data_IF_011879749112
#
_entry.id   IF_011879749112
#
_cell.length_a   1.000
_cell.length_b   1.000
_cell.length_c   1.000
_cell.angle_alpha   90.00
_cell.angle_beta   90.00
_cell.angle_gamma   90.00
#
_symmetry.space_group_name_H-M   'P 1'
#
loop_
_entity.id
_entity.type
_entity.pdbx_description
1 polymer ?
#
# COMPACT_ATOMS: atom_id res chain seq x y z
N UNK A 1 3.67 -1.26 -10.07
CA UNK A 1 3.56 0.46 -10.18
C UNK A 1 2.76 0.72 -9.58
N UNK A 2 2.44 1.98 -8.64
CA UNK A 2 1.69 2.30 -8.19
C UNK A 2 1.32 3.41 -9.11
N UNK A 3 0.00 3.81 -9.45
CA UNK A 3 -0.72 4.19 -10.60
C UNK A 3 -1.02 5.29 -9.96
N UNK A 4 -2.94 5.01 -8.70
CA UNK A 4 -3.31 6.00 -9.25
C UNK A 4 -4.66 5.05 -8.18
N UNK A 5 -5.13 5.59 -7.20
CA UNK A 5 -6.55 5.59 -5.97
C UNK A 5 -7.42 6.44 -6.13
N UNK A 6 -8.78 5.60 -6.10
CA UNK A 6 -9.71 6.45 -6.32
C UNK A 6 -11.14 6.18 -5.22
N UNK A 7 -11.63 7.43 -4.84
CA UNK A 7 -12.86 7.51 -3.74
C UNK A 7 -12.26 7.20 -2.07
N UNK A 8 -11.42 7.35 -1.43
CA UNK A 8 -10.78 7.75 -0.69
C UNK A 8 -11.42 8.31 0.74
N UNK A 9 -11.94 7.79 1.74
CA UNK A 9 -12.58 8.61 2.86
C UNK A 9 -11.86 9.92 3.12
N UNK A 10 -13.12 11.10 3.11
CA UNK A 10 -12.93 12.34 4.08
C UNK A 10 -12.72 11.93 4.88
N UNK A 11 -11.57 13.12 5.64
CA UNK A 11 -11.24 13.21 6.90
C UNK A 11 -11.48 14.14 7.42
N UNK A 12 -12.80 13.88 8.69
CA UNK A 12 -13.52 15.06 9.06
C UNK A 12 -14.03 16.06 7.96
N UNK A 13 -14.58 15.53 7.10
CA UNK A 13 -15.27 16.62 6.15
C UNK A 13 -13.74 17.01 5.02
N UNK A 14 -12.94 17.18 5.22
CA UNK A 14 -11.48 17.80 3.95
C UNK A 14 -10.87 15.99 3.77
N UNK A 15 -10.54 16.70 2.52
CA UNK A 15 -9.45 15.79 1.74
C UNK A 15 -8.20 15.43 2.36
N UNK A 16 -7.90 13.79 1.96
CA UNK A 16 -6.87 13.76 2.66
C UNK A 16 -5.79 13.89 1.85
N UNK A 17 -4.48 13.83 2.91
CA UNK A 17 -2.96 14.01 1.90
C UNK A 17 -2.53 12.54 2.26
N UNK A 18 -2.78 11.20 0.68
CA UNK A 18 -2.47 10.16 1.06
C UNK A 18 -1.43 9.84 0.14
N UNK A 19 -0.44 8.69 1.13
CA UNK A 19 0.54 8.30 0.47
C UNK A 19 0.16 6.85 0.46
N UNK A 20 1.17 6.15 -0.50
CA UNK A 20 1.15 4.50 -0.53
C UNK A 20 2.10 4.10 0.25
N UNK A 21 2.16 3.13 1.35
CA UNK A 21 3.28 2.62 2.04
C UNK A 21 3.32 0.80 1.84
N UNK A 22 4.21 0.13 1.47
CA UNK A 22 4.18 -1.08 1.35
C UNK A 22 5.36 -1.98 1.87
N UNK A 23 5.13 -3.35 2.32
CA UNK A 23 5.93 -4.00 2.99
C UNK A 23 5.72 -5.31 2.32
N UNK A 24 6.73 -6.27 2.05
CA UNK A 24 6.56 -7.76 1.83
C UNK A 24 7.23 -8.65 2.83
N UNK A 25 5.75 -8.95 3.26
CA UNK A 25 5.71 -9.77 4.97
C UNK A 25 5.74 -11.22 4.77
N UNK A 26 6.59 -12.14 5.47
CA UNK A 26 7.32 -12.18 6.64
C UNK A 26 8.16 -11.05 6.39
N UNK A 27 8.61 -10.27 7.04
CA UNK A 27 10.03 -9.16 6.80
C UNK A 27 10.94 -9.11 8.31
N UNK A 28 11.63 -10.53 8.60
CA UNK A 28 12.50 -10.29 9.70
C UNK A 28 13.62 -9.00 9.80
N UNK A 29 13.70 -9.00 8.75
CA UNK A 29 15.03 -7.87 8.62
C UNK A 29 14.63 -6.31 8.96
N UNK A 30 13.25 -6.12 8.69
CA UNK A 30 12.31 -4.88 8.70
C UNK A 30 13.05 -3.70 7.63
N UNK A 31 13.93 -4.59 6.23
CA UNK A 31 14.27 -3.68 5.20
C UNK A 31 13.07 -3.24 4.24
N UNK A 32 12.07 -4.00 4.09
CA UNK A 32 10.91 -3.92 2.90
C UNK A 32 10.37 -2.68 2.80
N UNK A 33 10.15 -1.61 3.79
CA UNK A 33 9.42 -0.58 3.72
C UNK A 33 9.98 0.19 2.47
N UNK A 34 8.60 0.49 1.55
CA UNK A 34 8.78 1.09 0.32
C UNK A 34 7.55 2.26 0.30
N UNK A 35 7.48 3.61 0.05
CA UNK A 35 6.66 4.61 0.02
C UNK A 35 6.52 5.30 -1.54
N UNK A 36 5.53 5.89 -1.36
CA UNK A 36 5.48 6.78 -2.44
C UNK A 36 5.55 8.38 -1.66
N UNK A 37 5.71 9.59 -3.00
CA UNK A 37 5.12 10.58 -2.43
C UNK A 37 3.84 10.46 -1.92
N UNK A 38 3.33 11.62 -0.90
CA UNK A 38 2.35 12.42 -0.85
C UNK A 38 1.54 13.15 -2.14
N UNK A 39 0.75 13.17 -1.93
CA UNK A 39 -0.85 13.60 -2.77
C UNK A 39 -1.00 14.32 -1.64
N UNK A 40 -1.28 15.68 -2.48
CA UNK A 40 -1.74 16.60 -1.39
C UNK A 40 -3.59 16.78 -1.31
N UNK A 41 -4.34 16.90 -0.83
CA UNK A 41 -5.42 17.30 -0.68
C UNK A 41 -6.51 16.74 -1.61
N UNK A 42 -6.47 15.35 -1.61
CA UNK A 42 -7.19 14.80 -2.81
C UNK A 42 -7.91 12.74 -2.13
N UNK A 43 -8.76 13.08 -2.43
CA UNK A 43 -9.35 11.87 -2.49
C UNK A 43 -9.45 10.67 -3.81
N UNK A 44 -8.84 11.43 -4.79
CA UNK A 44 -8.21 10.44 -6.11
C UNK A 44 -6.72 10.83 -6.33
N UNK A 45 -5.92 10.30 -5.58
CA UNK A 45 -4.55 11.04 -6.17
C UNK A 45 -3.70 9.70 -7.68
N UNK A 46 -2.88 10.67 -7.99
CA UNK A 46 -1.97 9.64 -9.15
C UNK A 46 -0.89 9.95 -8.76
N UNK A 47 -0.45 8.20 -8.16
CA UNK A 47 1.04 8.78 -8.29
C UNK A 47 2.38 8.39 -9.76
N UNK A 48 1.78 7.22 -10.20
CA UNK A 48 2.56 6.71 -12.01
C UNK A 48 4.02 6.27 -10.80
N UNK A 49 4.12 5.97 -9.73
CA UNK A 49 5.47 5.62 -9.05
C UNK A 49 5.83 3.83 -8.94
N UNK A 50 6.83 3.96 -9.10
CA UNK A 50 7.53 1.97 -9.27
C UNK A 50 7.97 2.06 -7.82
N UNK A 51 7.51 1.15 -6.84
CA UNK A 51 8.25 0.74 -5.79
C UNK A 51 9.14 -0.84 -6.35
N UNK A 52 10.39 -0.67 -5.68
CA UNK A 52 11.35 -1.75 -6.27
C UNK A 52 11.74 -2.72 -5.11
N UNK A 53 12.32 -4.06 -5.30
CA UNK A 53 12.24 -4.67 -4.51
C UNK A 53 13.33 -5.52 -4.64
N UNK A 54 14.20 -5.17 -4.38
CA UNK A 54 16.34 -5.76 -5.19
C UNK A 54 16.34 -6.83 -3.91
N UNK A 55 17.20 -7.85 -4.06
CA UNK A 55 18.05 -9.00 -3.51
C UNK A 55 16.72 -9.89 -2.95
N UNK A 56 15.33 -9.87 -3.66
CA UNK A 56 14.47 -10.72 -3.16
C UNK A 56 14.71 -11.90 -3.88
N UNK A 57 14.80 -13.23 -3.41
CA UNK A 57 15.17 -14.72 -3.77
C UNK A 57 13.66 -15.23 -4.47
N UNK A 58 13.61 -15.78 -5.89
CA UNK A 58 12.33 -15.88 -6.36
C UNK A 58 11.48 -17.19 -5.51
N UNK A 59 12.72 -18.22 -4.92
CA UNK A 59 12.25 -19.10 -4.00
C UNK A 59 11.55 -18.57 -2.68
N UNK A 60 11.72 -17.62 -2.52
CA UNK A 60 10.73 -17.05 -1.04
C UNK A 60 9.51 -15.96 -1.57
N UNK A 61 9.55 -16.18 -2.99
CA UNK A 61 8.32 -14.77 -3.51
C UNK A 61 6.61 -15.49 -3.03
N UNK A 62 6.85 -17.35 -3.26
CA UNK A 62 5.65 -17.51 -3.23
C UNK A 62 5.10 -17.98 -1.24
N UNK A 63 6.49 -17.32 -0.79
CA UNK A 63 5.61 -17.79 0.60
C UNK A 63 5.90 -15.72 1.02
N UNK A 64 5.73 -15.20 0.21
CA UNK A 64 5.29 -13.55 0.79
C UNK A 64 4.01 -13.00 0.33
N UNK A 65 3.36 -11.98 1.35
CA UNK A 65 2.22 -11.42 0.79
C UNK A 65 2.85 -9.96 0.81
N UNK A 66 2.81 -9.36 -0.30
CA UNK A 66 2.99 -7.59 -0.80
C UNK A 66 1.38 -7.00 0.17
N UNK A 67 1.92 -6.60 1.26
CA UNK A 67 0.66 -5.63 2.11
C UNK A 67 1.25 -4.09 1.66
N UNK A 68 -0.09 -3.52 1.28
CA UNK A 68 -0.15 -2.31 1.04
C UNK A 68 -1.42 -1.85 2.17
N UNK A 69 -0.63 -0.42 2.51
CA UNK A 69 -1.39 0.86 3.33
C UNK A 69 -1.45 2.19 2.63
N UNK A 70 -2.69 2.47 2.39
CA UNK A 70 -2.76 3.85 2.07
C UNK A 70 -3.16 4.68 3.73
N UNK A 71 -2.59 5.94 3.91
CA UNK A 71 -2.04 6.56 4.74
C UNK A 71 -2.36 8.34 4.60
N UNK A 72 -3.12 9.32 5.12
CA UNK A 72 -3.20 10.43 5.31
C UNK A 72 -1.98 10.89 6.15
N UNK A 73 -0.68 11.86 5.24
CA UNK A 73 -0.12 12.50 6.34
C UNK A 73 -0.51 13.39 7.10
N UNK A 74 -0.60 13.52 8.50
CA UNK A 74 -1.23 14.37 9.34
C UNK A 74 0.38 14.92 10.04
N UNK A 75 0.75 16.48 9.78
CA UNK A 75 2.11 16.91 9.53
C UNK A 75 2.58 16.86 11.42
N UNK A 76 1.86 17.14 12.31
CA UNK A 76 2.28 17.07 13.85
C UNK A 76 1.46 15.71 14.36
N UNK A 77 0.42 15.13 13.51
CA UNK A 77 -0.37 13.95 13.93
C UNK A 77 -0.33 12.69 13.66
N UNK A 78 -0.83 11.63 14.51
CA UNK A 78 -0.63 10.16 13.63
C UNK A 78 -0.97 9.97 12.20
N UNK A 79 -0.35 9.39 11.04
CA UNK A 79 -1.21 8.90 10.12
C UNK A 79 -1.91 8.49 10.01
N UNK A 80 -3.36 8.76 10.02
CA UNK A 80 -4.45 8.24 9.72
C UNK A 80 -4.01 7.33 8.38
N UNK A 81 -4.93 5.82 8.72
CA UNK A 81 -5.14 4.76 7.91
C UNK A 81 -6.57 5.22 7.18
N UNK A 82 -5.92 5.10 5.74
CA UNK A 82 -7.83 5.33 5.20
C UNK A 82 -7.90 4.08 4.31
N UNK A 83 -7.02 2.56 4.22
CA UNK A 83 -7.03 1.58 4.17
C UNK A 83 -6.12 0.77 3.68
N UNK A 84 -6.35 -0.56 3.12
CA UNK A 84 -4.82 -1.52 3.24
C UNK A 84 -5.85 -2.81 2.35
N UNK A 85 -4.59 -3.26 2.01
CA UNK A 85 -4.69 -4.70 1.16
C UNK A 85 -3.34 -6.06 1.14
N UNK A 86 -3.96 -6.79 0.94
CA UNK A 86 -2.94 -7.38 1.33
C UNK A 86 -2.93 -8.82 -0.36
N UNK A 87 -2.13 -8.69 -0.85
CA UNK A 87 -2.11 -9.21 -2.20
C UNK A 87 -0.74 -10.47 -1.98
N UNK A 88 -1.13 -11.76 -1.49
CA UNK A 88 -0.39 -13.17 -1.73
C UNK A 88 0.19 -13.55 -3.25
N UNK A 89 1.59 -13.35 -3.00
CA UNK A 89 2.63 -13.19 -4.59
C UNK A 89 2.62 -14.55 -5.42
N UNK A 90 2.06 -15.55 -3.85
CA UNK A 90 1.58 -16.89 -5.13
C UNK A 90 0.59 -17.00 -5.84
N UNK A 91 -0.33 -16.22 -5.69
CA UNK A 91 -1.98 -15.70 -6.26
C UNK A 91 -1.67 -15.20 -7.62
N UNK A 92 -0.34 -14.49 -7.69
CA UNK A 92 0.29 -14.04 -9.01
C UNK A 92 0.93 -14.67 -10.35
N UNK A 93 0.92 -14.66 -10.93
CA UNK A 93 1.80 -15.00 -12.46
C UNK A 93 3.04 -14.25 -12.31
N UNK A 94 3.96 -14.15 -11.77
CA UNK A 94 5.15 -13.19 -11.29
C UNK A 94 5.91 -13.35 -12.71
N UNK A 95 5.81 -13.94 -13.65
CA UNK A 95 6.52 -14.14 -15.31
C UNK A 95 5.80 -13.14 -16.14
N UNK A 96 4.40 -12.67 -15.61
CA UNK A 96 3.59 -11.25 -16.73
C UNK A 96 3.63 -10.27 -15.43
N UNK A 97 3.22 -9.15 -16.15
CA UNK A 97 2.65 -8.27 -15.44
C UNK A 97 1.18 -8.41 -14.96
N UNK A 98 1.12 -8.19 -13.85
CA UNK A 98 -0.55 -8.24 -13.55
C UNK A 98 -0.71 -6.51 -13.16
N UNK A 99 -1.38 -6.52 -14.07
CA UNK A 99 -2.44 -4.99 -14.03
C UNK A 99 -4.03 -5.03 -13.37
N UNK A 100 -4.28 -4.21 -12.17
CA UNK A 100 -5.62 -4.73 -11.66
C UNK A 100 -6.06 -3.77 -10.37
N UNK A 101 -7.37 -3.21 -10.14
CA UNK A 101 -8.14 -2.53 -8.97
C UNK A 101 -7.97 -3.57 -7.70
N UNK A 102 -7.56 -3.55 -7.33
CA UNK A 102 -7.62 -4.04 -5.51
C UNK A 102 -8.42 -2.96 -4.93
N UNK A 103 -9.56 -3.57 -4.13
CA UNK A 103 -9.91 -2.94 -3.08
C UNK A 103 -9.40 -3.01 -2.12
N UNK A 104 -9.42 -2.02 -1.34
CA UNK A 104 -8.84 -1.15 -0.05
C UNK A 104 -9.94 -1.72 1.42
N UNK A 105 -9.71 -2.77 1.90
CA UNK A 105 -10.28 -3.42 3.34
C UNK A 105 -9.90 -2.13 4.30
N UNK A 106 -11.37 -1.39 4.75
CA UNK A 106 -11.06 -1.42 6.46
C UNK A 106 -10.39 -1.66 6.99
N UNK A 107 -9.26 -1.20 8.59
CA UNK A 107 -8.90 -2.45 9.28
C UNK A 107 -10.03 -2.71 10.13
N UNK A 108 -10.96 -3.96 10.14
CA UNK A 108 -11.29 -4.80 11.28
C UNK A 108 -10.32 -4.42 12.11
N UNK A 109 -11.39 -3.80 13.52
CA UNK A 109 -10.72 -4.16 14.68
C UNK A 109 -10.63 -5.40 15.00
N UNK A 110 -8.82 -6.12 15.04
CA UNK A 110 -8.55 -6.96 15.20
C UNK A 110 -8.71 -7.07 16.66
N UNK A 111 -10.20 -7.30 17.57
CA UNK A 111 -10.13 -7.82 18.74
C UNK A 111 -9.90 -9.09 18.92
N UNK A 112 -8.34 -9.53 19.61
CA UNK A 112 -8.66 -10.56 20.31
C UNK A 112 -9.56 -10.83 21.22
#
# INVERSE_FOLDING_TARGET
MVMHIRGLPLQDGNDPDPYVKTYLLPDPQKTTKRKTKVARKTCNPTYNEMLVYDGVPKGDLQQRELRLSVLSEEGFWENILLGEVAIKLRELDLAHEKMGWFALGSRGHGTL
#
